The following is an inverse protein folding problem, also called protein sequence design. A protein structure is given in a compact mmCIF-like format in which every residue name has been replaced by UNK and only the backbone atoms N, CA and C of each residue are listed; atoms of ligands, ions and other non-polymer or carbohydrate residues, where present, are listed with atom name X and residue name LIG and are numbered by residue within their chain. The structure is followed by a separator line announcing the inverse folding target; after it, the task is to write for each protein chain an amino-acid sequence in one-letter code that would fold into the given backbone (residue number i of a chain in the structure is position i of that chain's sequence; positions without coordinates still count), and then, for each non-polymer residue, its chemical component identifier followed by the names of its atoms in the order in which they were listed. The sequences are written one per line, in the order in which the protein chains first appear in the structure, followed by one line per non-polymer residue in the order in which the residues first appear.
data_IF_412444741652
#
_entry.id   IF_412444741652
#
_cell.length_a   1.000
_cell.length_b   1.000
_cell.length_c   1.000
_cell.angle_alpha   90.00
_cell.angle_beta   90.00
_cell.angle_gamma   90.00
#
_symmetry.space_group_name_H-M   'P 1'
#
loop_
_entity.id
_entity.type
_entity.pdbx_description
1 polymer ?
#
# COMPACT_ATOMS: atom_id res chain seq x y z
N UNK A 1 35.99 2.91 2.55
CA UNK A 1 34.69 3.49 3.40
C UNK A 1 33.60 3.27 2.87
N UNK A 2 33.52 3.45 1.76
CA UNK A 2 31.73 3.72 0.71
C UNK A 2 31.28 2.60 0.43
N UNK A 3 32.33 1.31 0.16
CA UNK A 3 32.07 -0.06 -0.16
C UNK A 3 31.53 -0.68 0.85
N UNK A 4 31.39 0.03 2.67
CA UNK A 4 31.14 -0.78 3.83
C UNK A 4 29.90 -0.18 4.11
N UNK A 5 29.72 1.41 3.72
CA UNK A 5 28.46 2.15 3.54
C UNK A 5 27.59 1.51 3.10
N UNK A 6 27.66 1.20 1.51
CA UNK A 6 26.98 0.28 0.33
C UNK A 6 26.28 -0.89 0.73
N UNK A 7 27.11 -1.89 1.45
CA UNK A 7 27.20 -2.81 1.85
C UNK A 7 26.16 -3.13 2.84
N UNK A 8 26.45 -2.29 3.62
CA UNK A 8 25.23 -2.05 5.02
C UNK A 8 24.18 -1.76 4.58
N UNK A 9 23.63 -0.74 3.43
CA UNK A 9 22.66 -0.30 3.07
C UNK A 9 21.81 -1.24 2.24
N UNK A 10 22.17 -1.93 0.92
CA UNK A 10 21.86 -3.27 0.38
C UNK A 10 21.35 -4.22 1.83
N UNK A 11 22.16 -4.19 2.38
CA UNK A 11 21.28 -5.17 3.29
C UNK A 11 20.75 -5.14 4.00
N UNK A 12 20.46 -3.89 5.00
CA UNK A 12 19.48 -2.94 5.16
C UNK A 12 18.04 -3.31 4.63
N UNK A 13 18.40 -2.79 3.28
CA UNK A 13 17.23 -2.75 1.86
C UNK A 13 16.73 -3.82 1.72
N UNK A 14 17.39 -4.98 1.67
CA UNK A 14 17.21 -6.29 1.92
C UNK A 14 16.53 -7.28 2.74
N UNK A 15 16.86 -6.91 4.24
CA UNK A 15 15.99 -6.72 5.09
C UNK A 15 14.63 -6.53 5.51
N UNK A 16 14.45 -5.26 4.69
CA UNK A 16 13.21 -4.57 4.44
C UNK A 16 12.48 -5.16 3.44
N UNK A 17 13.38 -5.78 2.43
CA UNK A 17 12.33 -6.75 1.44
C UNK A 17 11.65 -7.45 2.19
N UNK A 18 12.50 -8.07 2.87
CA UNK A 18 12.14 -9.53 3.19
C UNK A 18 10.89 -8.98 4.70
N UNK A 19 11.19 -8.36 5.69
CA UNK A 19 10.02 -7.71 5.99
C UNK A 19 8.42 -7.56 5.85
N UNK A 20 9.22 -7.06 3.90
CA UNK A 20 7.58 -6.77 2.96
C UNK A 20 7.46 -8.18 2.78
N UNK A 21 7.48 -8.78 2.64
CA UNK A 21 7.12 -10.57 2.10
C UNK A 21 6.49 -10.96 3.20
N UNK A 22 7.03 -10.65 4.64
CA UNK A 22 6.53 -11.45 5.99
C UNK A 22 5.30 -11.04 6.33
N UNK A 23 5.14 -9.11 5.46
CA UNK A 23 4.41 -8.44 6.27
C UNK A 23 2.90 -8.55 5.33
N UNK A 24 2.89 -8.91 4.04
CA UNK A 24 2.54 -9.65 3.14
C UNK A 24 1.42 -11.12 3.25
N UNK A 25 2.33 -11.90 3.66
CA UNK A 25 2.07 -13.16 4.28
C UNK A 25 1.32 -12.71 5.58
N UNK A 26 1.59 -12.61 6.52
CA UNK A 26 1.67 -12.88 8.10
C UNK A 26 0.56 -12.02 8.05
N UNK A 27 -0.34 -10.50 7.63
CA UNK A 27 -1.44 -9.77 8.30
C UNK A 27 -2.62 -10.31 7.80
N UNK A 28 -4.02 -10.47 8.71
CA UNK A 28 -4.80 -11.06 8.15
C UNK A 28 -5.82 -10.27 7.38
N UNK A 29 -5.64 -8.89 6.64
CA UNK A 29 -6.63 -8.24 5.96
C UNK A 29 -5.85 -7.97 4.85
N UNK A 30 -6.40 -7.31 3.62
CA UNK A 30 -5.91 -6.90 2.41
C UNK A 30 -5.56 -5.46 2.57
N UNK A 31 -6.33 -4.42 3.23
CA UNK A 31 -5.64 -3.12 3.75
C UNK A 31 -4.54 -3.45 4.91
N UNK A 32 -4.56 -3.74 5.56
CA UNK A 32 -3.02 -4.07 6.84
C UNK A 32 -1.74 -5.03 6.10
N UNK A 33 -2.13 -5.61 4.83
CA UNK A 33 -1.08 -6.59 4.23
C UNK A 33 -0.52 -5.30 3.23
N UNK A 34 -1.10 -4.66 2.31
CA UNK A 34 -0.85 -3.53 1.82
C UNK A 34 0.24 -2.03 2.17
N UNK A 35 -0.76 -1.69 3.66
CA UNK A 35 -0.35 -1.19 4.58
C UNK A 35 1.50 -1.39 4.97
N UNK A 36 1.31 -2.40 5.49
CA UNK A 36 2.85 -3.44 5.75
C UNK A 36 4.01 -3.13 5.04
N UNK A 37 2.92 -3.99 3.19
CA UNK A 37 4.28 -4.27 2.37
C UNK A 37 4.83 -2.67 1.43
N UNK A 38 4.07 -1.92 1.66
CA UNK A 38 3.81 -0.43 1.29
C UNK A 38 5.17 0.68 1.79
N UNK A 39 5.10 0.44 2.84
CA UNK A 39 5.68 0.92 4.06
C UNK A 39 7.28 0.24 3.84
N UNK A 40 7.37 -0.99 4.18
CA UNK A 40 8.94 -1.62 4.40
C UNK A 40 8.92 -1.82 2.84
N UNK A 41 8.29 -1.99 1.40
CA UNK A 41 9.43 -1.90 0.14
C UNK A 41 9.68 -0.68 0.08
N UNK A 42 9.15 0.71 -0.02
CA UNK A 42 9.26 2.09 0.17
C UNK A 42 10.44 2.11 0.58
N UNK A 43 11.17 2.07 2.02
CA UNK A 43 12.38 1.88 2.51
C UNK A 43 13.58 0.81 1.88
N UNK A 44 13.02 -0.48 1.46
CA UNK A 44 13.59 -1.13 0.87
C UNK A 44 14.49 -1.13 -0.14
N UNK A 45 13.47 -0.21 -1.17
CA UNK A 45 14.16 0.06 -2.54
C UNK A 45 14.65 1.13 -2.49
N UNK A 46 14.53 2.23 -1.62
CA UNK A 46 15.78 3.50 -1.32
C UNK A 46 16.63 3.25 -0.76
N UNK A 47 16.94 2.02 0.16
CA UNK A 47 18.65 1.85 0.98
C UNK A 47 18.76 0.86 -0.60
N UNK A 48 18.70 -0.05 -1.20
CA UNK A 48 19.10 -0.40 -2.01
C UNK A 48 19.72 0.16 -3.19
N UNK A 49 18.31 1.36 -3.72
CA UNK A 49 19.00 2.47 -4.88
C UNK A 49 20.24 3.61 -4.44
N UNK A 50 20.19 3.96 -3.04
CA UNK A 50 21.22 4.77 -2.90
C UNK A 50 22.55 3.77 -2.53
N UNK A 51 22.59 2.62 -1.90
CA UNK A 51 23.37 2.00 -2.20
C UNK A 51 24.18 1.61 -3.21
N UNK A 52 23.25 1.47 -3.99
CA UNK A 52 23.65 1.30 -5.64
C UNK A 52 24.55 2.19 -6.21
N UNK A 53 24.08 3.73 -6.20
CA UNK A 53 24.46 4.74 -6.62
C UNK A 53 25.78 5.14 -5.76
N UNK A 54 26.19 4.82 -4.70
CA UNK A 54 27.05 5.13 -3.92
C UNK A 54 28.34 4.00 -4.26
N UNK A 55 28.13 2.62 -4.52
CA UNK A 55 29.23 1.74 -4.96
C UNK A 55 29.33 2.27 -6.19
N UNK A 56 28.42 2.78 -7.25
CA UNK A 56 29.21 2.74 -8.75
C UNK A 56 29.76 4.00 -8.89
N UNK A 57 29.33 5.05 -8.26
CA UNK A 57 30.42 6.45 -8.20
C UNK A 57 29.75 6.80 -10.00
N UNK A 58 28.61 6.77 -10.60
CA UNK A 58 28.78 6.68 -11.89
C UNK A 58 27.55 7.58 -11.80
N UNK A 59 27.26 9.10 -12.30
CA UNK A 59 26.37 9.38 -13.14
C UNK A 59 25.32 8.83 -13.48
N UNK A 60 25.46 8.10 -14.71
CA UNK A 60 24.34 7.59 -15.25
C UNK A 60 23.48 6.31 -14.53
N UNK A 61 24.42 5.91 -13.37
CA UNK A 61 23.81 4.72 -12.65
C UNK A 61 22.92 5.49 -11.60
N UNK A 62 23.64 6.38 -10.74
CA UNK A 62 22.27 8.11 -10.28
C UNK A 62 21.26 8.37 -10.32
N UNK A 63 21.61 8.52 -11.77
CA UNK A 63 20.55 9.13 -12.81
C UNK A 63 18.89 7.54 -12.70
N UNK A 64 19.75 6.79 -13.14
CA UNK A 64 19.13 5.78 -13.66
C UNK A 64 18.32 4.99 -11.78
N UNK A 65 18.85 4.79 -10.71
CA UNK A 65 18.36 4.60 -9.31
C UNK A 65 17.68 5.75 -9.07
N UNK A 66 17.41 7.06 -9.20
CA UNK A 66 16.62 7.96 -8.66
C UNK A 66 15.17 7.77 -9.73
N UNK A 67 15.93 7.94 -10.66
CA UNK A 67 14.26 7.29 -11.62
C UNK A 67 13.48 6.07 -11.02
N UNK A 68 13.99 4.82 -10.79
CA UNK A 68 13.40 3.80 -10.05
C UNK A 68 12.77 4.66 -8.93
N UNK A 69 13.28 5.25 -7.75
CA UNK A 69 12.61 5.51 -6.97
C UNK A 69 11.36 6.18 -6.71
N UNK A 70 11.68 7.30 -8.14
CA UNK A 70 10.63 8.66 -7.95
C UNK A 70 9.21 7.94 -8.59
N UNK A 71 9.99 6.99 -9.67
CA UNK A 71 8.75 6.06 -10.47
C UNK A 71 7.60 4.98 -9.79
N UNK A 72 8.54 4.53 -8.62
CA UNK A 72 8.49 3.25 -7.57
C UNK A 72 6.87 4.08 -6.60
N UNK A 73 7.67 5.71 -5.86
CA UNK A 73 7.11 6.32 -5.68
C UNK A 73 5.91 6.99 -5.98
N UNK A 74 5.39 6.86 -6.98
CA UNK A 74 4.57 7.72 -7.81
C UNK A 74 3.68 6.46 -8.56
N UNK A 75 3.91 5.57 -8.67
CA UNK A 75 3.07 4.02 -9.04
C UNK A 75 2.58 3.22 -7.77
N UNK A 76 3.40 3.43 -6.92
CA UNK A 76 3.02 2.35 -5.70
C UNK A 76 1.76 3.36 -4.24
N UNK A 77 1.60 4.90 -4.42
CA UNK A 77 0.62 4.95 -4.05
C UNK A 77 -1.18 4.93 -4.87
N UNK A 78 -0.54 5.27 -6.26
CA UNK A 78 -1.90 4.68 -7.54
C UNK A 78 -2.17 3.58 -7.01
N UNK A 79 -1.09 2.32 -7.48
CA UNK A 79 -1.61 0.78 -7.21
C UNK A 79 -2.46 0.92 -5.68
N UNK A 80 -1.98 1.39 -4.45
CA UNK A 80 -2.16 0.49 -3.36
C UNK A 80 -4.00 1.55 -3.53
N UNK A 81 -4.37 3.03 -3.78
CA UNK A 81 -5.07 3.59 -3.90
C UNK A 81 -6.76 2.39 -4.81
N UNK A 82 -5.96 1.88 -5.50
CA UNK A 82 -6.75 1.29 -6.63
C UNK A 82 -6.91 -0.09 -5.96
N UNK A 83 -6.02 -1.07 -5.59
CA UNK A 83 -6.66 -2.01 -4.80
C UNK A 83 -7.40 -1.61 -3.51
N UNK A 84 -6.68 -0.83 -2.72
CA UNK A 84 -7.60 -0.74 -1.28
C UNK A 84 -8.93 0.01 -1.87
N UNK A 85 -9.46 0.83 -2.59
CA UNK A 85 -10.70 0.98 -3.36
C UNK A 85 -11.26 -0.78 -4.23
N UNK A 86 -10.69 -1.46 -4.74
CA UNK A 86 -11.41 -2.46 -5.50
C UNK A 86 -11.79 -3.43 -3.96
N UNK A 87 -10.78 -3.85 -3.02
CA UNK A 87 -11.11 -4.40 -2.21
C UNK A 87 -12.06 -4.21 -1.59
N UNK A 88 -12.56 -3.10 -0.80
CA UNK A 88 -13.36 -2.53 -0.27
C UNK A 88 -15.09 -2.30 -1.53
N UNK A 89 -14.77 -2.18 -2.28
CA UNK A 89 -15.83 -2.45 -3.35
C UNK A 89 -16.44 -3.60 -3.52
N UNK A 90 -15.62 -4.53 -3.65
CA UNK A 90 -15.53 -6.40 -3.78
C UNK A 90 -16.17 -7.13 -2.81
N UNK A 91 -16.12 -6.00 -1.48
CA UNK A 91 -16.95 -6.59 -0.03
C UNK A 91 -15.83 -7.65 0.06
N UNK A 92 -14.55 -7.57 0.74
CA UNK A 92 -13.51 -8.17 1.41
C UNK A 92 -13.87 -7.95 2.10
N UNK A 93 -13.64 -9.16 3.04
CA UNK A 93 -13.96 -9.28 4.73
C UNK A 93 -12.79 -8.26 5.42
N UNK A 94 -13.10 -7.33 6.01
CA UNK A 94 -12.22 -6.72 6.81
C UNK A 94 -11.71 -7.68 8.13
N UNK A 95 -10.24 -7.25 8.53
CA UNK A 95 -10.57 -8.09 9.83
C UNK A 95 -11.30 -8.25 10.83
N UNK A 96 -11.32 -9.33 11.94
CA UNK A 96 -12.00 -9.04 12.76
C UNK A 96 -12.33 -8.30 14.05
N UNK A 97 -10.78 -7.79 14.06
CA UNK A 97 -10.58 -6.95 14.91
C UNK A 97 -10.74 -5.29 14.76
N UNK A 98 -11.27 -5.39 13.64
CA UNK A 98 -11.89 -3.64 13.24
C UNK A 98 -12.53 -3.05 13.59
N UNK A 99 -12.42 -1.79 14.84
CA UNK A 99 -13.36 -1.49 15.78
C UNK A 99 -13.85 -0.47 14.69
N UNK A 100 -13.96 0.09 14.14
CA UNK A 100 -14.74 1.16 12.87
C UNK A 100 -14.69 1.11 11.62
N UNK A 101 -15.81 0.57 11.14
CA UNK A 101 -16.05 1.23 9.26
C UNK A 101 -17.25 2.17 9.21
N UNK A 102 -16.92 3.37 9.11
CA UNK A 102 -17.26 4.08 8.53
C UNK A 102 -17.70 4.60 7.36
N UNK A 103 -17.55 3.55 6.15
CA UNK A 103 -17.88 3.46 5.22
C UNK A 103 -18.67 2.55 4.93
N UNK A 104 -19.24 1.58 5.99
CA UNK A 104 -19.96 0.29 5.98
C UNK A 104 -21.66 0.68 5.54
N UNK A 105 -22.17 0.54 4.49
CA UNK A 105 -23.71 0.69 3.79
C UNK A 105 -23.68 2.37 3.44
N UNK A 106 -22.40 3.10 3.85
CA UNK A 106 -22.59 4.66 3.03
C UNK A 106 -22.56 4.88 1.98
N UNK A 107 -21.93 3.99 1.12
CA UNK A 107 -21.55 4.10 -0.07
C UNK A 107 -22.70 3.18 -1.40
N UNK A 108 -23.18 3.67 -2.21
CA UNK A 108 -24.25 3.30 -3.19
C UNK A 108 -23.72 2.70 -4.42
N UNK A 109 -23.26 1.62 -4.69
CA UNK A 109 -22.38 1.06 -5.68
C UNK A 109 -23.41 1.78 -7.02
N UNK A 110 -24.62 1.69 -7.36
CA UNK A 110 -25.82 2.12 -8.58
C UNK A 110 -25.65 3.45 -8.83
N UNK A 111 -25.53 4.41 -7.48
CA UNK A 111 -25.52 5.97 -7.90
C UNK A 111 -23.78 6.36 -7.46
N UNK A 112 -22.67 5.85 -7.08
CA UNK A 112 -21.68 6.16 -6.65
C UNK A 112 -21.33 7.52 -5.68
N UNK A 113 -22.47 7.36 -4.61
CA UNK A 113 -22.74 8.48 -4.14
C UNK A 113 -22.36 7.93 -2.63
N UNK A 114 -21.98 9.03 -1.62
CA UNK A 114 -21.71 8.56 0.03
C UNK A 114 -22.46 9.73 0.65
N UNK A 115 -23.41 8.97 1.51
CA UNK A 115 -24.72 9.38 2.21
C UNK A 115 -23.70 10.13 3.60
N UNK A 116 -23.88 11.11 3.75
CA UNK A 116 -23.14 11.83 5.03
C UNK A 116 -24.15 11.49 6.63
N UNK A 117 -25.44 11.49 5.50
CA UNK A 117 -26.50 10.29 7.11
C UNK A 117 -26.33 8.95 7.76
N UNK A 118 -26.02 8.42 8.09
CA UNK A 118 -26.00 7.00 8.91
C UNK A 118 -27.72 6.54 8.90
N UNK A 119 -28.74 6.61 7.68
CA UNK A 119 -29.73 6.19 7.58
C UNK A 119 -29.61 5.06 6.49
N UNK A 120 -29.10 3.86 7.29
CA UNK A 120 -29.76 2.78 6.37
C UNK A 120 -30.35 3.05 5.36
N UNK A 121 -29.39 2.53 4.41
CA UNK A 121 -29.86 1.76 2.95
C UNK A 121 -30.42 0.73 2.48
N UNK A 122 -30.02 -0.02 3.76
CA UNK A 122 -31.02 -0.96 4.29
C UNK A 122 -32.65 -1.32 4.41
N UNK A 123 -32.54 0.01 5.02
CA UNK A 123 -34.62 0.28 5.24
C UNK A 123 -35.25 0.93 4.27
N UNK A 124 -34.24 1.65 3.40
CA UNK A 124 -35.15 2.20 2.09
C UNK A 124 -35.58 1.07 1.48
N UNK A 125 -35.13 -0.28 1.25
CA UNK A 125 -34.95 -1.15 0.01
C UNK A 125 -36.27 -2.20 0.31
N UNK A 126 -36.91 -1.95 1.78
CA UNK A 126 -37.13 -2.50 2.24
C UNK A 126 -39.18 -2.14 2.31
N UNK A 127 -39.15 -0.64 2.25
CA UNK A 127 -40.14 0.02 2.28
C UNK A 127 -40.53 0.47 0.43
N UNK A 128 -39.97 -0.28 -0.52
CA UNK A 128 -40.29 0.00 -2.03
C UNK A 128 -40.69 -1.57 -2.83
N UNK A 129 -41.62 -2.27 -1.68
CA UNK A 129 -42.51 -3.45 -2.09
C UNK A 129 -43.38 -3.66 -2.08
N UNK A 130 -44.04 -2.40 -1.28
CA UNK A 130 -45.75 -2.78 -1.15
C UNK A 130 -46.39 -2.05 -2.38
#
# INVERSE_FOLDING_TARGET
MAQSVSLILLLLGALFMFLASIGLVRMPDVLMRMHSTTKSNTLGVGLIMLGVALRFDDFAIAVRSLAIVIFLFSTAPVAAHMIGRAAYLSGVPLWDGTLSDEMRGRYDLETHTLSSRGKDIASAQEAGSD
#
